data_IF_449853274671
#
_entry.id   IF_449853274671
#
_cell.length_a   1.000
_cell.length_b   1.000
_cell.length_c   1.000
_cell.angle_alpha   90.00
_cell.angle_beta   90.00
_cell.angle_gamma   90.00
#
_symmetry.space_group_name_H-M   'P 1'
#
loop_
_entity.id
_entity.type
_entity.pdbx_description
1 polymer ?
#
# COMPACT_ATOMS: atom_id res chain seq x y z
N UNK A 1 2.83 16.24 -30.73
CA UNK A 1 3.77 16.36 -29.47
C UNK A 1 3.83 14.71 -29.54
N UNK A 2 5.13 14.00 -30.11
CA UNK A 2 5.54 12.92 -30.40
C UNK A 2 5.44 11.92 -29.28
N UNK A 3 5.02 10.68 -29.75
CA UNK A 3 4.96 9.67 -28.93
C UNK A 3 6.02 9.61 -27.87
N UNK A 4 5.91 10.01 -26.66
CA UNK A 4 6.90 9.92 -25.28
C UNK A 4 7.14 8.43 -25.21
N UNK A 5 8.83 7.98 -25.39
CA UNK A 5 9.14 6.58 -25.18
C UNK A 5 8.93 6.91 -23.44
N UNK A 6 8.20 6.12 -22.49
CA UNK A 6 8.49 5.74 -21.31
C UNK A 6 9.79 5.94 -21.10
N UNK A 7 10.61 4.82 -21.68
CA UNK A 7 12.08 4.82 -21.40
C UNK A 7 12.63 5.93 -22.06
N UNK A 8 13.19 6.55 -21.30
CA UNK A 8 13.96 8.37 -21.32
C UNK A 8 14.60 8.46 -20.35
N UNK A 9 15.57 9.47 -21.02
CA UNK A 9 16.25 10.37 -19.40
C UNK A 9 14.89 11.17 -18.85
N UNK A 10 14.52 12.05 -19.50
CA UNK A 10 13.27 12.90 -19.08
C UNK A 10 12.73 12.27 -17.68
N UNK A 11 11.97 10.93 -17.99
CA UNK A 11 11.20 10.17 -17.21
C UNK A 11 12.00 9.61 -15.89
N UNK A 12 13.41 9.61 -15.84
CA UNK A 12 14.25 9.74 -14.52
C UNK A 12 14.07 10.83 -13.51
N UNK A 13 14.08 12.32 -14.36
CA UNK A 13 14.47 13.54 -14.09
C UNK A 13 12.49 13.63 -13.45
N UNK A 14 11.54 12.84 -14.02
CA UNK A 14 10.47 13.17 -13.50
C UNK A 14 10.18 12.79 -12.29
N UNK A 15 10.45 11.23 -12.46
CA UNK A 15 10.15 10.70 -11.27
C UNK A 15 10.89 11.35 -10.01
N UNK A 16 11.54 11.65 -10.03
CA UNK A 16 12.44 12.40 -8.89
C UNK A 16 13.76 12.20 -8.67
N UNK A 17 14.64 11.43 -9.72
CA UNK A 17 16.03 11.63 -9.57
C UNK A 17 16.75 13.28 -9.55
N UNK A 18 17.87 13.47 -9.32
CA UNK A 18 19.23 14.16 -9.24
C UNK A 18 19.03 14.29 -10.76
N UNK A 19 19.69 15.47 -11.58
CA UNK A 19 20.26 15.52 -12.95
C UNK A 19 21.24 14.67 -13.46
N UNK A 20 22.33 14.48 -11.87
CA UNK A 20 23.34 13.61 -12.21
C UNK A 20 23.10 11.95 -12.17
N UNK A 21 22.62 11.48 -11.30
CA UNK A 21 21.84 9.86 -11.05
C UNK A 21 21.11 10.33 -12.39
N UNK A 22 20.36 10.38 -12.87
CA UNK A 22 19.27 10.37 -14.11
C UNK A 22 20.41 10.18 -14.98
N UNK A 23 21.31 10.98 -15.45
CA UNK A 23 22.36 10.85 -16.39
C UNK A 23 23.53 9.94 -16.45
N UNK A 24 23.54 9.14 -15.35
CA UNK A 24 24.15 7.91 -14.81
C UNK A 24 23.70 7.01 -15.27
N UNK A 25 22.63 6.96 -14.65
CA UNK A 25 21.41 5.74 -14.99
C UNK A 25 21.12 5.82 -16.28
N UNK A 26 20.67 6.97 -17.40
CA UNK A 26 21.03 6.55 -19.11
C UNK A 26 21.40 6.31 -19.45
N UNK A 27 22.94 6.93 -19.22
CA UNK A 27 23.79 6.22 -19.91
C UNK A 27 24.30 4.69 -19.51
N UNK A 28 24.36 4.17 -18.01
CA UNK A 28 24.18 2.44 -18.03
C UNK A 28 23.06 2.06 -18.98
N UNK A 29 21.64 2.43 -19.07
CA UNK A 29 20.79 2.29 -19.20
C UNK A 29 21.02 2.08 -21.37
N UNK A 30 21.46 3.18 -21.95
CA UNK A 30 21.95 3.34 -23.27
C UNK A 30 23.21 2.25 -23.78
N UNK A 31 23.98 1.97 -22.79
CA UNK A 31 25.40 1.23 -22.94
C UNK A 31 24.98 0.30 -22.31
N UNK A 32 23.70 -0.26 -22.92
CA UNK A 32 23.50 -1.57 -22.09
C UNK A 32 24.99 -3.25 -22.37
N UNK A 33 25.21 -3.57 -21.44
CA UNK A 33 26.61 -4.51 -22.12
C UNK A 33 26.09 -6.00 -22.90
N UNK A 34 26.32 -6.59 -23.77
CA UNK A 34 25.76 -7.63 -24.06
C UNK A 34 26.12 -8.40 -23.06
N UNK A 35 25.04 -9.68 -22.80
CA UNK A 35 25.00 -10.58 -21.92
C UNK A 35 23.77 -11.20 -21.94
N UNK A 36 23.72 -12.48 -21.30
CA UNK A 36 22.33 -13.13 -20.77
C UNK A 36 20.93 -12.16 -20.18
N UNK A 37 21.12 -11.06 -19.91
CA UNK A 37 20.14 -10.27 -19.63
C UNK A 37 20.18 -8.48 -20.55
N UNK A 38 18.95 -8.57 -21.69
CA UNK A 38 18.63 -8.01 -22.78
C UNK A 38 17.26 -6.92 -21.94
N UNK A 39 17.30 -5.81 -22.52
CA UNK A 39 16.25 -4.90 -21.99
C UNK A 39 15.26 -4.94 -22.78
N UNK A 40 13.92 -4.78 -21.93
CA UNK A 40 12.96 -4.20 -22.55
C UNK A 40 12.47 -3.90 -23.72
N UNK A 41 13.73 -2.77 -24.05
CA UNK A 41 13.56 -2.22 -25.84
C UNK A 41 14.63 -2.92 -26.56
N UNK A 42 14.94 -4.44 -26.03
CA UNK A 42 15.84 -4.61 -26.96
C UNK A 42 15.12 -6.30 -27.45
N UNK A 43 15.26 -6.33 -28.82
CA UNK A 43 14.23 -7.54 -29.71
C UNK A 43 14.73 -8.89 -28.52
N UNK A 44 13.06 -9.31 -28.42
CA UNK A 44 13.12 -11.08 -27.45
C UNK A 44 13.57 -11.78 -28.23
N UNK A 45 14.13 -11.90 -27.34
CA UNK A 45 15.38 -13.18 -27.58
C UNK A 45 15.22 -15.01 -27.15
N UNK A 46 14.17 -15.14 -26.34
CA UNK A 46 14.00 -15.93 -24.84
C UNK A 46 14.41 -16.09 -24.07
N UNK A 47 15.44 -14.83 -23.72
CA UNK A 47 15.84 -14.23 -22.40
C UNK A 47 15.51 -13.65 -21.53
N UNK A 48 16.01 -13.39 -19.98
CA UNK A 48 15.81 -12.64 -19.50
C UNK A 48 16.01 -11.35 -19.68
N UNK A 49 14.62 -10.07 -19.66
CA UNK A 49 14.28 -8.91 -19.72
C UNK A 49 14.09 -8.53 -18.49
N UNK A 50 15.59 -7.18 -18.52
CA UNK A 50 15.31 -6.17 -17.41
C UNK A 50 14.40 -5.11 -17.97
N UNK A 51 13.55 -4.75 -16.95
CA UNK A 51 12.04 -3.98 -17.32
C UNK A 51 13.07 -2.24 -16.71
N UNK A 52 12.15 -1.28 -17.43
CA UNK A 52 13.11 -0.13 -17.01
C UNK A 52 12.60 0.16 -15.27
N UNK A 53 11.67 0.15 -15.17
CA UNK A 53 11.63 0.33 -13.71
C UNK A 53 12.39 -0.74 -12.63
N UNK A 54 12.66 -1.92 -12.55
CA UNK A 54 13.38 -2.64 -12.21
C UNK A 54 14.54 -2.18 -12.47
N UNK A 55 15.35 -1.58 -13.24
CA UNK A 55 16.58 -1.09 -13.22
C UNK A 55 16.45 0.17 -12.86
N UNK A 56 15.81 1.12 -12.50
CA UNK A 56 15.88 2.39 -12.15
C UNK A 56 15.83 2.27 -10.26
N UNK A 57 15.05 1.02 -9.99
CA UNK A 57 14.77 0.82 -8.46
C UNK A 57 15.69 0.08 -8.02
N UNK A 58 16.75 -0.91 -8.87
CA UNK A 58 17.61 -1.37 -8.55
C UNK A 58 19.02 -0.24 -8.58
N UNK A 59 18.75 0.81 -9.27
CA UNK A 59 19.73 2.02 -9.12
C UNK A 59 19.63 2.79 -7.70
N UNK A 60 18.79 2.35 -7.19
CA UNK A 60 18.80 3.71 -5.51
C UNK A 60 19.49 1.87 -4.94
N UNK A 61 20.68 2.49 -4.99
CA UNK A 61 21.91 1.21 -3.67
C UNK A 61 21.27 0.92 -2.65
N UNK A 62 21.77 0.38 -2.37
CA UNK A 62 21.48 -0.18 -0.76
C UNK A 62 22.44 0.54 -0.01
N UNK A 63 22.52 1.45 0.49
CA UNK A 63 23.04 2.25 1.66
C UNK A 63 23.04 1.73 2.94
N UNK A 64 23.97 1.83 4.11
CA UNK A 64 23.74 1.12 4.93
C UNK A 64 23.64 2.60 6.13
N UNK A 65 23.02 3.57 5.33
CA UNK A 65 22.90 4.77 6.38
C UNK A 65 21.88 5.48 5.50
N UNK A 66 20.65 4.00 5.87
CA UNK A 66 19.16 4.34 5.80
C UNK A 66 19.11 4.91 7.31
N UNK A 67 17.49 5.36 7.12
CA UNK A 67 17.19 6.42 8.17
C UNK A 67 15.72 6.13 8.41
N UNK A 68 15.04 6.08 9.88
CA UNK A 68 14.07 6.35 10.51
C UNK A 68 13.84 7.29 11.31
N UNK A 69 14.68 7.73 12.29
CA UNK A 69 15.05 8.51 13.26
C UNK A 69 14.00 10.23 12.86
N UNK A 70 13.97 11.06 14.02
CA UNK A 70 13.45 11.79 13.56
C UNK A 70 14.59 13.35 13.32
N UNK A 71 15.87 12.89 12.86
CA UNK A 71 16.81 14.26 12.59
C UNK A 71 16.76 14.37 11.25
N UNK A 72 16.05 15.52 10.76
CA UNK A 72 15.50 15.95 9.36
C UNK A 72 16.86 16.39 8.76
N UNK A 73 18.76 16.43 9.01
CA UNK A 73 19.61 16.40 8.46
C UNK A 73 19.75 15.32 8.15
N UNK A 74 19.94 14.10 8.95
CA UNK A 74 19.94 12.79 8.72
C UNK A 74 18.91 12.42 7.74
N UNK A 75 18.00 12.87 7.57
CA UNK A 75 17.07 12.60 6.51
C UNK A 75 17.39 12.75 5.53
N UNK A 76 17.87 14.47 4.94
CA UNK A 76 18.19 15.03 3.63
C UNK A 76 19.27 14.39 3.49
N UNK A 77 20.35 14.27 4.45
CA UNK A 77 21.33 13.16 3.78
C UNK A 77 21.65 12.05 3.10
N UNK A 78 20.56 11.32 3.85
CA UNK A 78 20.28 9.63 3.14
C UNK A 78 19.20 9.80 2.38
N UNK A 79 18.30 10.86 1.77
CA UNK A 79 17.93 10.55 0.42
C UNK A 79 18.99 11.47 -0.97
N UNK A 80 19.55 12.47 -0.13
CA UNK A 80 20.82 12.81 -0.99
C UNK A 80 21.35 11.79 -1.34
N UNK A 81 21.77 10.41 -0.49
CA UNK A 81 22.94 9.47 -0.81
C UNK A 81 22.26 8.58 -2.23
N UNK A 82 20.91 8.33 -1.71
CA UNK A 82 20.11 7.68 -2.50
C UNK A 82 19.77 8.70 -4.35
N UNK A 83 20.56 9.63 -3.82
CA UNK A 83 20.01 11.01 -5.51
C UNK A 83 18.50 11.12 -5.77
N UNK A 84 17.96 11.84 -4.89
CA UNK A 84 17.09 12.26 -5.00
C UNK A 84 16.76 13.67 -5.01
N UNK A 85 16.34 14.26 -5.99
CA UNK A 85 16.30 15.59 -6.09
C UNK A 85 15.73 16.47 -5.38
N UNK A 86 15.92 17.80 -4.95
CA UNK A 86 15.80 18.88 -4.13
C UNK A 86 14.13 18.57 -3.63
N UNK A 87 13.27 19.01 -5.16
CA UNK A 87 11.89 19.26 -4.91
C UNK A 87 11.16 18.09 -4.05
N UNK A 88 11.92 16.75 -4.76
CA UNK A 88 11.17 15.57 -3.88
C UNK A 88 11.22 15.18 -2.69
N UNK A 89 12.73 15.42 -2.20
CA UNK A 89 13.19 15.66 -1.05
C UNK A 89 12.05 16.47 0.22
N UNK A 90 12.09 17.57 0.12
CA UNK A 90 11.33 18.58 0.29
C UNK A 90 9.51 18.11 0.84
N UNK A 91 9.16 17.49 -0.46
CA UNK A 91 7.54 16.71 -0.56
C UNK A 91 7.90 15.94 0.59
N UNK A 92 8.78 14.40 0.52
CA UNK A 92 8.80 13.48 1.32
C UNK A 92 8.82 13.92 2.89
N UNK A 93 9.27 15.10 3.23
CA UNK A 93 9.84 15.45 4.14
C UNK A 93 8.85 16.75 4.75
N UNK A 94 8.01 17.17 3.83
CA UNK A 94 6.83 18.17 4.21
C UNK A 94 6.63 17.97 5.74
N UNK A 95 6.72 19.10 6.60
CA UNK A 95 6.54 18.76 8.29
C UNK A 95 5.18 18.21 8.62
N UNK A 96 4.18 18.57 7.87
CA UNK A 96 2.81 18.31 8.03
C UNK A 96 2.43 16.81 8.08
N UNK A 97 3.19 16.03 7.47
CA UNK A 97 3.24 14.70 7.31
C UNK A 97 4.53 13.36 8.04
N UNK A 98 4.86 15.07 8.69
CA UNK A 98 5.86 14.15 9.88
C UNK A 98 6.00 12.64 10.35
N UNK A 99 4.42 12.71 10.91
CA UNK A 99 4.28 11.55 11.74
C UNK A 99 4.18 10.31 10.94
N UNK A 100 3.72 10.51 9.48
CA UNK A 100 3.35 9.00 8.24
C UNK A 100 4.71 9.35 8.22
N UNK A 101 5.86 10.23 7.39
CA UNK A 101 6.98 10.39 7.16
C UNK A 101 7.70 8.77 8.25
N UNK A 102 7.36 8.84 9.41
CA UNK A 102 8.60 8.11 10.46
C UNK A 102 8.08 7.06 10.86
N UNK A 103 6.90 6.90 9.82
CA UNK A 103 6.23 5.45 9.84
C UNK A 103 7.20 4.46 8.93
N UNK A 104 7.82 4.89 8.25
CA UNK A 104 9.12 4.32 7.36
C UNK A 104 9.97 4.91 7.11
N UNK A 105 11.14 4.53 6.83
CA UNK A 105 12.63 5.08 6.03
C UNK A 105 12.32 5.55 5.21
N UNK A 106 13.78 6.43 5.30
CA UNK A 106 14.08 7.67 3.57
C UNK A 106 13.92 6.63 2.68
N UNK A 107 14.76 5.38 2.87
CA UNK A 107 14.75 4.75 1.67
C UNK A 107 13.26 4.24 0.85
N UNK A 108 12.51 3.86 1.79
CA UNK A 108 11.43 3.50 1.72
C UNK A 108 10.42 4.61 1.00
N UNK A 109 10.16 5.66 1.44
CA UNK A 109 10.04 6.32 0.66
C UNK A 109 10.11 7.06 -0.47
N UNK A 110 11.92 6.90 -0.53
CA UNK A 110 12.42 7.20 -1.59
C UNK A 110 11.75 6.26 -2.53
N UNK A 111 12.01 5.53 -2.89
CA UNK A 111 11.91 4.18 -3.58
C UNK A 111 10.22 4.29 -4.13
N UNK A 112 9.26 4.32 -2.84
CA UNK A 112 7.71 4.46 -3.15
C UNK A 112 7.46 5.50 -4.14
N UNK A 113 7.94 6.53 -4.33
CA UNK A 113 8.02 7.83 -4.76
C UNK A 113 8.01 7.55 -6.08
N UNK A 114 9.12 7.30 -6.35
CA UNK A 114 9.69 7.33 -7.56
C UNK A 114 8.59 5.97 -8.71
N UNK A 115 8.36 4.88 -7.94
CA UNK A 115 7.46 4.20 -8.18
C UNK A 115 5.91 5.01 -8.26
N UNK A 116 5.62 5.28 -7.63
CA UNK A 116 4.02 6.07 -7.94
C UNK A 116 4.45 6.70 -8.58
N UNK A 117 5.35 7.32 -9.45
CA UNK A 117 5.02 8.71 -10.65
C UNK A 117 5.54 7.81 -11.69
N UNK A 118 6.32 6.85 -11.61
CA UNK A 118 6.89 6.35 -12.97
C UNK A 118 5.31 5.47 -13.18
N UNK A 119 4.27 5.00 -12.20
CA UNK A 119 3.38 4.43 -12.55
C UNK A 119 2.36 5.49 -12.79
N UNK A 120 2.12 6.55 -12.38
CA UNK A 120 1.69 7.50 -12.93
C UNK A 120 1.54 8.01 -14.63
N UNK A 121 3.36 7.95 -15.08
CA UNK A 121 3.80 7.94 -16.09
C UNK A 121 3.30 7.33 -17.42
N UNK A 122 3.37 5.72 -16.65
CA UNK A 122 2.73 4.77 -17.41
C UNK A 122 1.20 4.55 -17.75
N UNK A 123 0.38 5.23 -16.74
CA UNK A 123 -0.90 4.99 -17.11
C UNK A 123 -1.07 6.75 -18.11
N UNK A 124 -0.58 7.53 -18.42
CA UNK A 124 -0.37 8.94 -19.10
C UNK A 124 0.01 8.03 -20.45
N UNK A 125 0.86 7.21 -20.73
CA UNK A 125 1.28 6.75 -21.70
C UNK A 125 0.38 5.72 -22.55
N UNK A 126 -0.48 5.29 -21.73
CA UNK A 126 -1.70 4.35 -21.96
C UNK A 126 -3.14 4.99 -22.40
N UNK A 127 -2.76 6.04 -22.42
CA UNK A 127 -3.84 7.24 -22.59
C UNK A 127 -5.48 6.70 -21.55
N UNK A 128 -5.02 6.27 -19.82
CA UNK A 128 -5.52 6.03 -19.53
C UNK A 128 -6.05 6.97 -17.91
N UNK A 129 -6.06 8.92 -18.87
CA UNK A 129 -6.09 9.67 -18.17
C UNK A 129 -6.81 10.61 -17.40
N UNK A 130 -8.57 9.81 -17.31
CA UNK A 130 -9.19 10.01 -17.05
C UNK A 130 -9.69 9.21 -15.26
N UNK A 131 -9.64 9.91 -14.15
CA UNK A 131 -10.24 9.02 -13.38
C UNK A 131 -11.69 9.08 -13.70
N UNK A 132 -12.29 7.50 -12.71
CA UNK A 132 -13.61 7.56 -13.20
C UNK A 132 -14.46 9.02 -12.58
N UNK A 133 -15.10 8.57 -12.96
CA UNK A 133 -16.59 10.27 -12.57
C UNK A 133 -17.07 9.52 -10.74
N UNK A 134 -16.93 10.38 -9.95
CA UNK A 134 -17.81 10.05 -8.69
C UNK A 134 -19.41 9.54 -9.06
N UNK A 135 -19.37 8.25 -9.61
CA UNK A 135 -20.55 7.48 -9.28
C UNK A 135 -20.94 6.52 -8.80
N UNK A 136 -21.80 6.47 -7.81
CA UNK A 136 -21.96 5.30 -6.68
C UNK A 136 -22.74 4.12 -7.67
N UNK A 137 -21.70 2.92 -7.85
CA UNK A 137 -21.57 1.74 -8.08
C UNK A 137 -22.83 0.90 -6.95
N UNK A 138 -23.80 0.87 -7.51
CA UNK A 138 -24.90 -0.11 -6.61
C UNK A 138 -24.75 -0.89 -8.00
N UNK A 139 -24.26 -2.28 -7.78
CA UNK A 139 -24.23 -3.72 -7.83
C UNK A 139 -25.77 -4.22 -8.33
N UNK A 140 -26.42 -3.83 -9.06
CA UNK A 140 -28.16 -4.74 -9.20
C UNK A 140 -27.81 -6.15 -9.26
N UNK A 141 -27.64 -6.34 -7.92
CA UNK A 141 -28.49 -8.33 -8.20
C UNK A 141 -30.13 -8.52 -8.17
N UNK A 142 -30.36 -8.17 -9.30
CA UNK A 142 -32.05 -8.51 -9.27
C UNK A 142 -32.35 -10.27 -9.73
N UNK A 143 -32.88 -10.89 -8.46
CA UNK A 143 -33.25 -12.20 -8.80
C UNK A 143 -34.30 -12.65 -7.93
N UNK A 144 -35.47 -12.38 -8.54
CA UNK A 144 -36.76 -12.93 -8.12
C UNK A 144 -36.70 -14.84 -8.11
N UNK A 145 -37.70 -15.38 -7.19
CA UNK A 145 -38.44 -15.15 -6.21
C UNK A 145 -39.05 -16.92 -6.08
N UNK A 146 -39.56 -17.16 -5.04
CA UNK A 146 -40.89 -16.79 -4.84
C UNK A 146 -41.02 -17.31 -3.12
N UNK A 147 -42.26 -16.42 -2.51
CA UNK A 147 -42.91 -16.50 -1.19
C UNK A 147 -43.25 -18.01 -0.83
N UNK A 148 -42.70 -18.32 0.72
CA UNK A 148 -43.69 -18.49 1.77
C UNK A 148 -43.21 -18.60 2.93
N UNK A 149 -44.25 -17.74 3.71
CA UNK A 149 -44.36 -17.03 4.96
C UNK A 149 -43.75 -17.75 6.55
N UNK A 150 -42.95 -16.92 7.12
CA UNK A 150 -43.04 -17.19 8.51
C UNK A 150 -42.78 -15.63 9.24
N UNK A 151 -43.59 -15.25 10.41
CA UNK A 151 -43.62 -13.57 10.95
C UNK A 151 -41.96 -13.51 11.25
N UNK A 152 -41.47 -12.35 10.63
CA UNK A 152 -40.03 -11.99 10.51
C UNK A 152 -40.28 -10.76 12.09
N UNK A 153 -39.58 -11.26 12.92
CA UNK A 153 -39.13 -10.19 14.09
C UNK A 153 -38.16 -9.93 14.12
N UNK A 154 -38.04 -8.61 13.36
CA UNK A 154 -36.45 -7.99 13.60
C UNK A 154 -36.10 -7.03 11.95
N UNK A 155 -36.98 -5.46 12.77
CA UNK A 155 -36.21 -4.16 12.97
C UNK A 155 -34.59 -3.95 11.96
N UNK A 156 -34.81 -3.12 11.23
CA UNK A 156 -33.86 -1.84 10.83
C UNK A 156 -33.05 -2.63 9.61
N UNK A 157 -32.11 -1.64 8.74
CA UNK A 157 -31.90 -2.08 7.93
C UNK A 157 -30.35 -2.92 8.40
N UNK A 158 -29.80 -3.68 7.51
CA UNK A 158 -28.64 -4.51 8.41
C UNK A 158 -27.44 -3.61 8.40
N UNK A 159 -26.43 -3.53 9.43
CA UNK A 159 -25.72 -3.00 9.88
C UNK A 159 -24.13 -3.03 8.82
N UNK A 160 -23.98 -1.77 8.21
CA UNK A 160 -22.53 -1.96 7.35
C UNK A 160 -21.20 -1.74 7.57
N UNK A 161 -20.31 -2.40 7.91
CA UNK A 161 -19.16 -2.31 8.38
C UNK A 161 -18.72 -1.10 7.30
N UNK A 162 -17.88 -0.36 7.38
CA UNK A 162 -17.69 0.75 6.36
C UNK A 162 -16.00 0.73 7.23
N UNK A 163 -14.85 0.41 5.71
CA UNK A 163 -13.49 0.83 5.39
C UNK A 163 -12.99 1.19 4.45
N UNK A 164 -12.16 2.06 4.44
CA UNK A 164 -11.09 2.85 3.98
C UNK A 164 -9.69 2.59 3.36
N UNK A 165 -9.21 3.12 2.25
CA UNK A 165 -8.04 3.30 1.91
C UNK A 165 -7.54 4.09 0.88
N UNK A 166 -6.03 4.45 0.83
CA UNK A 166 -5.98 5.39 -0.20
C UNK A 166 -5.65 4.82 -1.38
N UNK A 167 -5.23 4.75 -2.10
CA UNK A 167 -5.12 4.26 -3.36
C UNK A 167 -4.63 4.82 -4.76
N UNK A 168 -3.38 4.97 -4.93
CA UNK A 168 -2.57 5.39 -6.17
C UNK A 168 -3.32 4.62 -7.55
N UNK A 169 -3.89 5.48 -7.85
CA UNK A 169 -4.99 4.92 -9.31
C UNK A 169 -3.36 4.60 -10.36
N UNK A 170 -2.22 5.17 -10.13
CA UNK A 170 -1.14 4.61 -11.39
C UNK A 170 -0.91 3.16 -10.60
N UNK A 171 -0.69 2.85 -9.91
CA UNK A 171 -0.42 1.40 -9.64
C UNK A 171 -1.74 0.46 -9.26
N UNK A 172 -3.38 1.10 -9.57
CA UNK A 172 -4.20 0.33 -9.28
C UNK A 172 -5.06 0.76 -10.63
N UNK A 173 -4.30 0.48 -11.74
CA UNK A 173 -4.66 0.68 -12.87
C UNK A 173 -5.62 -0.54 -13.66
N UNK A 174 -6.11 -1.08 -12.66
CA UNK A 174 -7.02 -2.10 -12.98
C UNK A 174 -8.27 -1.94 -11.72
N UNK A 175 -8.05 -1.09 -11.50
CA UNK A 175 -9.18 -1.01 -10.20
C UNK A 175 -10.52 -0.49 -10.72
N UNK A 176 -10.70 0.18 -11.52
CA UNK A 176 -11.66 0.21 -12.62
C UNK A 176 -12.02 -0.25 -13.82
N UNK A 177 -13.27 -0.79 -14.44
CA UNK A 177 -13.19 -1.17 -16.04
C UNK A 177 -13.62 0.06 -16.46
N UNK A 178 -13.56 -0.08 -17.89
CA UNK A 178 -13.55 1.15 -18.83
C UNK A 178 -14.74 1.64 -18.59
N UNK A 179 -16.19 1.18 -17.81
CA UNK A 179 -16.88 2.02 -17.87
C UNK A 179 -16.75 2.89 -16.29
N UNK A 180 -15.91 2.94 -15.20
CA UNK A 180 -15.22 3.35 -14.45
C UNK A 180 -16.16 2.49 -13.21
N UNK A 181 -16.57 0.96 -13.39
CA UNK A 181 -17.11 0.60 -12.27
C UNK A 181 -16.06 -0.24 -11.63
N UNK A 182 -16.20 -0.01 -10.16
CA UNK A 182 -15.25 -1.48 -9.33
C UNK A 182 -14.98 -2.81 -10.06
N UNK A 183 -13.75 -3.14 -10.69
CA UNK A 183 -13.60 -4.43 -11.05
C UNK A 183 -12.11 -5.35 -10.32
N UNK A 184 -10.85 -4.61 -10.26
CA UNK A 184 -10.02 -5.69 -10.03
C UNK A 184 -9.58 -5.25 -8.37
N UNK A 185 -10.43 -5.91 -7.03
CA UNK A 185 -9.80 -5.85 -6.08
C UNK A 185 -8.42 -6.12 -5.38
N UNK A 186 -7.61 -6.67 -6.39
CA UNK A 186 -6.27 -7.29 -6.35
C UNK A 186 -5.57 -6.30 -6.34
N UNK A 187 -5.87 -5.01 -6.68
CA UNK A 187 -5.00 -3.56 -7.11
C UNK A 187 -5.19 -3.12 -5.85
N UNK A 188 -6.12 -3.74 -4.97
CA UNK A 188 -5.90 -2.81 -3.42
C UNK A 188 -4.59 -3.93 -2.49
N UNK A 189 -4.09 -4.88 -2.91
CA UNK A 189 -3.31 -5.46 -2.19
C UNK A 189 -1.95 -4.37 -1.67
N UNK A 190 -1.46 -4.95 -0.36
CA UNK A 190 -0.18 -4.28 0.33
C UNK A 190 0.87 -5.34 0.27
N UNK A 191 1.68 -4.85 -0.19
CA UNK A 191 2.84 -5.93 -0.69
C UNK A 191 3.37 -6.93 0.84
N UNK A 192 4.39 -7.69 1.20
CA UNK A 192 4.96 -8.46 1.98
C UNK A 192 6.52 -8.08 2.25
N UNK A 193 6.58 -7.85 3.44
CA UNK A 193 6.28 -7.81 4.27
C UNK A 193 5.43 -7.12 5.29
N UNK A 194 4.61 -7.06 5.92
CA UNK A 194 3.52 -6.26 6.61
C UNK A 194 3.00 -6.64 8.03
N UNK A 195 1.98 -5.97 8.44
CA UNK A 195 2.32 -6.37 10.05
C UNK A 195 1.25 -7.71 10.52
N UNK A 196 0.72 -8.38 9.69
CA UNK A 196 0.02 -9.36 9.76
C UNK A 196 0.25 -10.57 8.97
N UNK A 197 1.37 -10.55 8.02
CA UNK A 197 1.75 -11.71 6.96
C UNK A 197 3.12 -11.10 6.59
N UNK A 198 4.01 -12.22 6.76
CA UNK A 198 5.05 -12.18 6.34
C UNK A 198 5.46 -12.25 4.89
N UNK A 199 5.38 -12.94 3.91
CA UNK A 199 5.79 -13.91 3.07
C UNK A 199 4.05 -13.26 1.88
N UNK A 200 2.84 -13.53 2.17
CA UNK A 200 1.95 -12.99 1.33
C UNK A 200 1.08 -11.55 1.45
N UNK A 201 1.23 -10.99 0.23
CA UNK A 201 0.04 -9.99 0.23
C UNK A 201 -1.13 -9.94 0.66
N UNK A 202 -1.43 -8.61 1.43
CA UNK A 202 -2.72 -8.95 2.24
C UNK A 202 -3.40 -7.44 2.17
N UNK A 203 -4.54 -7.37 1.93
CA UNK A 203 -5.52 -6.00 2.04
C UNK A 203 -5.50 -5.18 3.36
N UNK A 204 -5.13 -3.99 3.34
CA UNK A 204 -5.11 -3.50 4.62
C UNK A 204 -6.44 -2.29 4.59
N UNK A 205 -7.20 -1.53 5.35
CA UNK A 205 -8.18 -1.08 5.06
C UNK A 205 -8.03 -0.09 6.79
N UNK A 206 -8.68 0.95 7.01
CA UNK A 206 -8.59 1.76 8.19
C UNK A 206 -10.28 1.67 8.76
N UNK A 207 -10.79 1.56 10.06
CA UNK A 207 -12.18 2.17 9.61
C UNK A 207 -12.31 3.45 10.05
N UNK A 208 -11.17 4.22 10.46
CA UNK A 208 -11.00 5.61 10.30
C UNK A 208 -10.58 6.52 9.04
N UNK A 209 -12.10 7.47 8.80
CA UNK A 209 -11.71 7.73 7.28
C UNK A 209 -10.62 8.50 7.41
N UNK A 210 -10.50 9.88 8.69
CA UNK A 210 -9.33 10.53 8.71
C UNK A 210 -7.73 9.91 8.58
N UNK A 211 -7.53 8.50 9.03
CA UNK A 211 -6.63 8.13 8.72
C UNK A 211 -6.26 7.69 6.92
N UNK A 212 -6.79 7.39 6.75
CA UNK A 212 -6.67 6.93 5.05
C UNK A 212 -6.77 8.56 4.33
N UNK A 213 -7.79 9.22 5.03
CA UNK A 213 -7.64 10.90 4.22
C UNK A 213 -5.84 11.25 4.35
N UNK A 214 -5.53 11.12 5.70
CA UNK A 214 -4.06 11.59 5.96
C UNK A 214 -2.76 10.94 5.31
N UNK A 215 -3.14 9.54 4.88
CA UNK A 215 -1.90 8.72 4.20
C UNK A 215 -2.14 9.43 2.25
N UNK A 216 -3.61 9.33 1.83
CA UNK A 216 -4.51 9.80 0.37
C UNK A 216 -3.62 11.19 0.27
N UNK A 217 -3.55 12.29 1.19
CA UNK A 217 -2.63 13.54 1.13
C UNK A 217 -1.03 13.19 1.60
N UNK A 218 -0.73 12.52 2.05
CA UNK A 218 0.53 12.29 2.01
C UNK A 218 0.98 11.79 0.61
N UNK A 219 0.23 10.55 0.18
CA UNK A 219 0.60 10.54 -0.92
C UNK A 219 0.99 10.99 -2.39
N UNK A 220 -0.82 11.81 -2.21
CA UNK A 220 -0.67 12.87 -3.33
C UNK A 220 0.50 14.15 -2.80
N UNK A 221 0.93 14.35 -1.25
CA UNK A 221 1.73 15.34 -2.03
C UNK A 221 3.14 15.14 -2.09
N UNK A 222 3.73 14.26 -1.92
CA UNK A 222 4.83 13.62 -2.53
C UNK A 222 4.73 12.98 -4.31
N UNK A 223 3.68 12.68 -4.73
CA UNK A 223 3.58 12.29 -5.88
C UNK A 223 2.58 13.26 -6.46
N UNK A 224 2.77 14.40 -6.65
CA UNK A 224 1.62 15.45 -7.05
C UNK A 224 0.62 15.52 -8.27
N UNK A 225 1.65 14.77 -9.35
CA UNK A 225 0.68 14.53 -10.88
C UNK A 225 -0.57 12.77 -10.55
N UNK A 226 0.39 12.53 -9.73
CA UNK A 226 -0.51 10.91 -9.15
C UNK A 226 -1.87 11.32 -8.63
N UNK A 227 -2.92 10.43 -9.16
CA UNK A 227 -4.19 10.67 -9.51
C UNK A 227 -4.56 9.55 -7.61
N UNK A 228 -4.70 10.20 -6.63
CA UNK A 228 -5.09 9.64 -5.96
C UNK A 228 -6.42 9.37 -5.46
N UNK A 229 -6.35 8.16 -4.66
CA UNK A 229 -8.34 7.87 -4.76
C UNK A 229 -8.88 7.43 -3.14
N UNK A 230 -9.52 8.40 -2.77
CA UNK A 230 -10.03 7.27 -1.24
C UNK A 230 -11.01 6.74 -1.60
N UNK A 231 -10.70 4.89 -1.52
CA UNK A 231 -11.70 4.30 -1.55
C UNK A 231 -12.55 3.87 0.09
N UNK A 232 -13.73 3.62 -0.32
CA UNK A 232 -14.39 2.71 0.86
C UNK A 232 -15.02 1.52 0.10
N UNK A 233 -14.87 1.09 0.92
CA UNK A 233 -15.65 -0.61 1.28
C UNK A 233 -16.37 -0.79 2.79
N UNK A 234 -17.94 -1.34 1.71
CA UNK A 234 -19.33 -1.53 2.96
C UNK A 234 -18.92 -2.51 2.69
N UNK A 235 -19.07 -3.72 3.97
CA UNK A 235 -19.21 -5.30 4.09
C UNK A 235 -20.69 -5.08 5.28
N UNK A 236 -21.81 -6.15 5.09
CA UNK A 236 -22.47 -6.54 5.67
C UNK A 236 -22.57 -7.27 6.84
N UNK A 237 -22.79 -6.94 7.98
CA UNK A 237 -21.55 -7.34 9.73
C UNK A 237 -22.25 -8.55 9.73
N UNK A 238 -23.50 -9.37 8.72
CA UNK A 238 -24.09 -10.16 8.91
C UNK A 238 -23.15 -11.58 8.13
N UNK A 239 -22.40 -11.05 6.93
CA UNK A 239 -21.81 -11.89 6.86
C UNK A 239 -20.42 -12.21 7.41
N UNK A 240 -19.82 -10.67 7.77
CA UNK A 240 -18.55 -11.47 8.55
C UNK A 240 -18.62 -12.24 9.74
N UNK A 241 -20.02 -12.27 10.26
CA UNK A 241 -20.54 -13.25 11.47
C UNK A 241 -20.88 -14.63 10.92
N UNK A 242 -20.96 -14.87 9.44
CA UNK A 242 -21.10 -16.26 8.98
C UNK A 242 -19.78 -17.24 8.80
N UNK A 243 -18.62 -16.36 8.70
CA UNK A 243 -17.15 -16.83 8.97
C UNK A 243 -17.10 -17.47 10.54
N UNK A 244 -16.55 -18.90 10.62
CA UNK A 244 -16.18 -19.77 11.56
C UNK A 244 -15.15 -18.70 12.15
N UNK A 245 -15.06 -18.84 13.61
CA UNK A 245 -14.35 -18.27 14.65
C UNK A 245 -12.97 -18.37 14.17
N UNK A 246 -12.13 -19.48 13.74
CA UNK A 246 -11.26 -20.01 13.55
C UNK A 246 -10.69 -19.03 12.31
N UNK A 247 -11.52 -18.08 11.33
CA UNK A 247 -11.52 -17.26 10.00
C UNK A 247 -11.05 -16.00 10.16
N UNK A 248 -11.50 -15.63 11.77
CA UNK A 248 -12.06 -14.24 12.32
C UNK A 248 -11.01 -14.04 13.56
N UNK A 249 -9.78 -13.20 13.86
CA UNK A 249 -9.01 -12.91 14.78
C UNK A 249 -9.36 -11.23 14.82
N UNK A 250 -10.06 -11.16 15.70
CA UNK A 250 -10.19 -9.82 16.25
C UNK A 250 -9.77 -8.96 17.60
N UNK A 251 -9.90 -7.79 18.21
CA UNK A 251 -9.09 -7.27 19.44
C UNK A 251 -7.96 -7.13 19.40
N UNK A 252 -6.96 -7.84 18.55
CA UNK A 252 -5.69 -7.55 19.02
C UNK A 252 -4.97 -6.16 19.13
N UNK A 253 -4.84 -5.67 20.37
CA UNK A 253 -4.41 -4.50 20.62
C UNK A 253 -2.60 -4.50 20.75
N UNK A 254 -2.09 -3.44 20.76
CA UNK A 254 -0.03 -3.39 21.17
C UNK A 254 -0.06 -3.94 22.32
N UNK A 255 -1.02 -4.13 23.42
CA UNK A 255 0.10 -4.71 24.55
C UNK A 255 -0.61 -6.34 24.77
N UNK A 256 -0.82 -6.88 23.88
CA UNK A 256 -1.37 -7.80 23.80
C UNK A 256 0.03 -9.07 23.25
N UNK A 257 0.31 -9.95 23.87
CA UNK A 257 1.61 -10.62 23.88
C UNK A 257 1.15 -11.55 22.16
N UNK A 258 -0.06 -11.76 22.24
CA UNK A 258 -0.26 -12.78 20.35
C UNK A 258 -0.35 -11.10 19.30
N UNK A 259 -0.60 -10.14 19.74
CA UNK A 259 -0.34 -8.73 18.77
C UNK A 259 1.41 -8.55 18.48
N UNK A 260 1.78 -8.64 19.70
CA UNK A 260 3.70 -8.52 19.34
C UNK A 260 4.12 -9.27 18.46
N UNK A 261 3.85 -10.95 18.67
CA UNK A 261 4.45 -12.02 18.23
C UNK A 261 3.62 -12.26 16.48
N UNK A 262 2.64 -11.67 16.27
CA UNK A 262 2.25 -11.71 14.64
C UNK A 262 2.99 -10.70 14.35
N UNK A 263 2.89 -9.65 14.13
CA UNK A 263 3.40 -8.66 14.06
C UNK A 263 5.38 -8.84 14.07
N UNK A 264 5.82 -8.95 14.93
CA UNK A 264 7.18 -9.49 15.22
C UNK A 264 7.88 -9.89 14.19
N UNK A 265 7.13 -11.25 14.07
CA UNK A 265 7.02 -12.42 13.04
C UNK A 265 7.02 -12.44 11.64
N UNK A 266 5.72 -11.35 11.68
CA UNK A 266 5.10 -10.77 10.20
C UNK A 266 6.36 -9.80 9.07
N UNK A 267 6.36 -8.69 10.50
CA UNK A 267 7.69 -7.59 9.74
C UNK A 267 8.87 -8.17 9.84
N UNK A 268 9.36 -9.51 10.26
CA UNK A 268 10.54 -10.18 9.50
C UNK A 268 10.56 -11.05 8.72
N UNK A 269 9.40 -10.92 8.27
CA UNK A 269 8.87 -11.46 6.83
C UNK A 269 9.13 -13.19 7.01
N UNK A 270 8.81 -13.64 8.26
CA UNK A 270 8.86 -14.79 9.05
C UNK A 270 7.66 -15.51 8.46
N UNK A 271 7.67 -17.12 8.44
CA UNK A 271 6.60 -17.65 8.26
C UNK A 271 5.76 -18.44 9.74
N UNK A 272 4.81 -17.65 10.09
CA UNK A 272 4.32 -17.98 11.52
C UNK A 272 4.06 -19.38 11.92
N UNK A 273 5.06 -19.83 12.97
CA UNK A 273 5.32 -20.80 13.14
C UNK A 273 4.74 -21.31 14.49
N UNK A 274 5.08 -22.91 15.24
CA UNK A 274 4.28 -23.06 16.23
C UNK A 274 3.02 -23.09 16.46
N UNK A 275 2.29 -22.30 17.40
CA UNK A 275 1.45 -22.19 17.74
C UNK A 275 0.77 -20.88 17.10
N UNK A 276 1.13 -19.76 16.67
CA UNK A 276 0.90 -19.06 15.81
C UNK A 276 0.39 -19.34 14.20
N UNK A 277 0.94 -20.78 13.92
CA UNK A 277 0.47 -21.08 12.58
C UNK A 277 -1.04 -21.62 12.51
N UNK A 278 -1.57 -21.12 13.12
CA UNK A 278 -3.42 -21.25 13.13
C UNK A 278 -3.78 -19.97 12.46
N UNK A 279 -2.84 -18.92 12.45
CA UNK A 279 -2.78 -17.70 12.13
C UNK A 279 -2.56 -17.53 10.42
N UNK A 280 -2.25 -18.34 10.24
CA UNK A 280 -1.67 -18.33 8.37
C UNK A 280 -2.40 -18.26 7.66
N UNK A 281 -3.96 -18.91 7.66
CA UNK A 281 -5.48 -19.11 6.86
C UNK A 281 -6.65 -18.24 7.45
N UNK A 282 -6.14 -17.32 8.51
CA UNK A 282 -7.56 -16.32 9.28
C UNK A 282 -7.78 -15.48 7.93
N UNK A 283 -9.02 -15.50 7.70
CA UNK A 283 -9.48 -14.35 6.87
C UNK A 283 -9.62 -12.88 7.07
N UNK A 284 -9.63 -12.89 8.36
CA UNK A 284 -9.83 -11.49 9.15
C UNK A 284 -8.87 -11.46 10.12
N UNK A 285 -8.45 -10.18 10.30
CA UNK A 285 -7.26 -9.91 11.08
C UNK A 285 -7.74 -8.72 11.60
N UNK A 286 -8.07 -7.98 12.78
CA UNK A 286 -8.21 -6.75 13.11
C UNK A 286 -7.21 -6.71 14.35
N UNK A 287 -6.98 -5.45 14.11
CA UNK A 287 -5.72 -4.97 15.33
C UNK A 287 -5.19 -3.49 15.28
N UNK A 288 -4.57 -3.46 16.47
CA UNK A 288 -3.38 -1.99 15.97
C UNK A 288 -2.52 -2.09 14.94
N UNK A 289 -2.55 -0.98 14.57
CA UNK A 289 -1.66 -0.96 12.90
C UNK A 289 -0.31 -0.22 13.64
N UNK A 290 0.93 -1.26 13.51
CA UNK A 290 2.25 -0.82 13.82
C UNK A 290 2.85 0.09 12.87
N UNK A 291 3.99 0.47 12.86
CA UNK A 291 4.68 1.66 12.93
C UNK A 291 6.51 1.09 12.64
N UNK A 292 6.97 2.04 11.98
CA UNK A 292 8.84 1.87 11.77
C UNK A 292 8.84 0.95 10.91
N UNK A 293 9.90 0.77 10.28
CA UNK A 293 10.05 0.22 8.93
C UNK A 293 10.38 -1.56 9.80
N UNK A 294 10.34 -2.09 8.75
CA UNK A 294 10.47 -3.79 8.58
C UNK A 294 11.79 -4.12 9.39
N UNK A 295 13.06 -3.14 9.09
CA UNK A 295 13.99 -3.34 9.64
C UNK A 295 14.25 -3.21 11.20
N UNK A 296 13.50 -2.18 11.37
CA UNK A 296 13.64 -2.29 13.02
C UNK A 296 13.15 -3.60 13.76
N UNK A 297 12.03 -4.19 13.30
CA UNK A 297 11.78 -5.81 13.93
C UNK A 297 12.53 -6.67 13.81
N UNK A 298 13.29 -6.77 12.93
CA UNK A 298 14.53 -7.34 12.49
C UNK A 298 15.34 -7.51 13.28
N UNK A 299 15.86 -6.22 13.90
CA UNK A 299 17.06 -6.13 14.80
C UNK A 299 16.02 -6.32 16.52
N UNK A 300 15.03 -6.36 16.24
CA UNK A 300 14.92 -6.72 18.19
C UNK A 300 14.88 -8.09 18.51
N UNK A 301 15.34 -8.46 19.51
CA UNK A 301 15.46 -9.97 19.88
C UNK A 301 14.26 -10.42 20.57
N UNK A 302 12.89 -10.06 20.56
CA UNK A 302 11.92 -10.42 21.14
C UNK A 302 10.66 -9.63 20.94
N UNK A 303 9.50 -10.31 20.50
CA UNK A 303 8.27 -9.50 20.58
C UNK A 303 7.92 -8.63 22.08
N UNK A 304 8.49 -8.96 22.68
CA UNK A 304 8.33 -7.78 24.08
C UNK A 304 8.76 -6.56 24.01
N UNK A 305 9.96 -6.53 23.11
CA UNK A 305 11.19 -4.73 22.91
C UNK A 305 9.61 -4.32 21.95
N UNK A 306 8.59 -4.77 21.33
CA UNK A 306 7.84 -3.67 20.45
C UNK A 306 6.97 -2.92 21.87
N UNK A 307 7.54 -1.70 21.63
CA UNK A 307 6.77 -0.65 22.55
C UNK A 307 6.02 0.55 22.29
N UNK A 308 5.31 1.91 22.73
CA UNK A 308 4.46 2.45 22.23
C UNK A 308 4.96 3.09 21.01
N UNK A 309 6.18 3.26 20.63
CA UNK A 309 6.85 4.24 19.56
C UNK A 309 7.02 3.35 18.16
N UNK A 310 6.44 2.50 18.24
CA UNK A 310 6.39 0.80 17.49
C UNK A 310 4.96 1.20 16.81
N UNK A 311 4.05 1.50 17.39
CA UNK A 311 2.19 2.31 16.97
C UNK A 311 2.16 3.16 16.39
N UNK A 312 1.63 2.92 15.62
CA UNK A 312 0.61 4.29 14.37
C UNK A 312 -0.05 4.94 15.63
N UNK A 313 -0.07 6.36 15.66
CA UNK A 313 -1.20 6.96 16.30
C UNK A 313 -1.30 7.93 15.62
N UNK A 314 -2.87 8.46 15.98
CA UNK A 314 -3.48 9.12 15.07
C UNK A 314 -3.82 10.53 15.48
N UNK A 315 -3.89 10.70 16.75
CA UNK A 315 -3.90 11.85 17.62
C UNK A 315 -2.58 12.22 18.67
N UNK A 316 -2.03 13.20 18.90
CA UNK A 316 -1.57 13.46 19.74
C UNK A 316 -1.74 14.04 20.81
N UNK A 317 -2.88 13.83 20.86
CA UNK A 317 -4.20 14.23 22.05
C UNK A 317 -4.39 13.53 22.77
N UNK A 318 -4.09 12.40 23.30
CA UNK A 318 -4.61 10.95 23.86
C UNK A 318 -3.38 10.32 24.35
N UNK A 319 -3.54 9.70 25.24
CA UNK A 319 -2.67 8.75 26.09
C UNK A 319 -2.56 7.44 25.25
N UNK A 320 -3.38 7.56 24.63
CA UNK A 320 -3.58 6.56 23.43
C UNK A 320 -5.16 6.22 22.38
N UNK A 321 -4.89 7.06 21.54
CA UNK A 321 -5.90 6.60 19.92
C UNK A 321 -4.91 6.15 19.20
N UNK A 322 -4.15 4.83 19.44
CA UNK A 322 -3.62 3.41 18.24
C UNK A 322 -4.55 4.09 16.94
N UNK A 323 -3.92 3.61 15.62
CA UNK A 323 -5.21 3.73 14.49
C UNK A 323 -5.27 2.03 14.92
N UNK A 324 -6.60 1.52 14.31
CA UNK A 324 -7.07 0.34 13.89
C UNK A 324 -6.76 -0.19 12.42
N UNK A 325 -6.74 -1.32 12.11
CA UNK A 325 -6.95 -1.77 10.82
C UNK A 325 -7.47 -3.23 10.78
N UNK A 326 -8.20 -3.46 9.33
CA UNK A 326 -8.42 -4.25 9.29
C UNK A 326 -7.42 -5.21 8.09
N UNK A 327 -7.28 -6.25 8.19
CA UNK A 327 -6.72 -7.04 7.18
C UNK A 327 -7.17 -8.34 6.68
N UNK A 328 -7.26 -8.24 5.73
CA UNK A 328 -7.81 -9.62 4.82
C UNK A 328 -6.86 -10.01 3.83
N UNK A 329 -6.76 -11.75 4.43
CA UNK A 329 -5.57 -12.09 4.12
C UNK A 329 -5.61 -12.07 2.87
N UNK A 330 -4.84 -13.40 1.87
CA UNK A 330 -5.17 -13.76 0.48
C UNK A 330 -6.33 -14.56 0.36
N UNK A 331 -6.58 -15.74 1.24
CA UNK A 331 -7.79 -16.21 1.37
C UNK A 331 -9.00 -15.04 1.70
N UNK A 332 -9.20 -14.11 2.21
CA UNK A 332 -9.90 -13.02 2.56
C UNK A 332 -10.14 -12.09 1.23
N UNK A 333 -9.53 -12.11 0.26
CA UNK A 333 -10.04 -11.91 -1.44
C UNK A 333 -10.52 -11.80 -1.73
N UNK A 334 -11.44 -13.50 -2.15
CA UNK A 334 -13.01 -13.66 -2.00
C UNK A 334 -13.88 -12.85 -1.23
N UNK A 335 -14.14 -13.10 0.11
CA UNK A 335 -15.14 -12.29 0.80
C UNK A 335 -15.34 -10.64 0.68
N UNK A 336 -13.69 -10.33 -0.02
CA UNK A 336 -14.00 -8.97 -0.40
C UNK A 336 -14.74 -8.89 -1.51
N UNK A 337 -14.19 -9.45 -2.60
CA UNK A 337 -14.98 -9.38 -4.30
C UNK A 337 -16.50 -9.82 -3.77
N UNK A 338 -16.71 -10.87 -2.93
CA UNK A 338 -18.12 -11.29 -2.94
C UNK A 338 -19.34 -10.74 -1.91
N UNK A 339 -18.79 -9.86 -0.78
CA UNK A 339 -19.45 -9.24 0.19
C UNK A 339 -19.01 -7.86 0.01
N UNK A 340 -18.00 -7.43 -0.72
CA UNK A 340 -17.34 -5.96 -0.11
C UNK A 340 -18.04 -5.17 -1.82
N UNK A 341 -18.44 -4.02 -1.28
CA UNK A 341 -19.20 -3.11 -1.65
C UNK A 341 -17.93 -1.59 -1.93
N UNK A 342 -17.83 -1.49 -3.15
CA UNK A 342 -16.92 -0.48 -3.15
C UNK A 342 -17.04 0.73 -3.79
N UNK A 343 -16.38 1.52 -3.41
CA UNK A 343 -16.74 2.94 -4.28
C UNK A 343 -15.21 3.91 -3.65
N UNK A 344 -14.92 5.12 -5.10
CA UNK A 344 -14.42 6.23 -4.60
C UNK A 344 -15.44 7.19 -4.04
N UNK A 345 -14.97 7.39 -2.57
CA UNK A 345 -15.27 8.85 -1.68
C UNK A 345 -14.77 10.08 -2.16
N UNK A 346 -13.50 10.52 -2.58
CA UNK A 346 -13.11 11.44 -2.85
C UNK A 346 -11.76 11.08 -3.38
N UNK A 347 -11.17 12.09 -4.47
CA UNK A 347 -9.89 12.30 -4.83
C UNK A 347 -8.88 13.30 -4.25
N UNK A 348 -7.31 13.22 -4.13
CA UNK A 348 -6.55 13.74 -3.83
C UNK A 348 -6.31 15.06 -4.28
#
# INVERSE_FOLDING_TARGET
MSTNSLVSLETLLEIGFSQEKAEQLWTKWSNWPEGPVSRETDPYDGGLQMTFDHFFIAGLEKDDGDVWGDDETEWRNSLTRYSINGDTQDAIMNPEFKHLRLAQSARFWAKDTVEMRYAWLQRCANNSTAPPSLQSSTANNDGQAPNNILPEVSRGPPYKLKLYKAADLGRAHRLFDESGTFDCVADLRSPAPSDFTGHSSAFYFSPDIEVAQLEGAYAKRKASRSSIALIQTTIPVDEINKLPDEDVLSGLHWTDLLWKQLVWSSRRGEILSGDLREYRGVTIIVGTKARLPNAVYSKMESPTDIKKDCVYMVTEKFESPSAIQWMFSAEGEGFLRDHGCFKVVSYF
#
